data_IF_208007100047
#
_entry.id   IF_208007100047
#
_cell.length_a   1.000
_cell.length_b   1.000
_cell.length_c   1.000
_cell.angle_alpha   90.00
_cell.angle_beta   90.00
_cell.angle_gamma   90.00
#
_symmetry.space_group_name_H-M   'P 1'
#
loop_
_entity.id
_entity.type
_entity.pdbx_description
1 polymer ?
#
# COMPACT_ATOMS: atom_id res chain seq x y z
N UNK A 1 8.75 -20.59 -8.14
CA UNK A 1 8.24 -19.59 -7.06
C UNK A 1 8.13 -20.52 -6.36
N UNK A 2 7.95 -19.98 -5.03
CA UNK A 2 7.67 -20.81 -3.67
C UNK A 2 5.80 -20.25 -3.30
N UNK A 3 5.48 -21.44 -2.42
CA UNK A 3 4.13 -20.95 -1.82
C UNK A 3 3.89 -19.45 -1.73
N UNK A 4 4.93 -18.66 -0.51
CA UNK A 4 4.64 -17.59 -0.08
C UNK A 4 4.67 -16.30 -1.21
N UNK A 5 5.52 -16.64 -1.90
CA UNK A 5 5.87 -15.68 -3.69
C UNK A 5 4.10 -15.72 -4.18
N UNK A 6 3.79 -16.98 -4.64
CA UNK A 6 2.36 -17.27 -5.35
C UNK A 6 1.43 -16.58 -4.45
N UNK A 7 1.38 -16.67 -3.03
CA UNK A 7 0.20 -15.80 -2.15
C UNK A 7 0.53 -14.52 -2.50
N UNK A 8 1.07 -14.32 -2.25
CA UNK A 8 1.97 -12.61 -2.42
C UNK A 8 1.01 -12.30 -3.50
N UNK A 9 1.85 -12.48 -4.75
CA UNK A 9 1.18 -12.49 -6.00
C UNK A 9 0.07 -12.17 -6.57
N UNK A 10 -0.61 -13.51 -5.84
CA UNK A 10 -2.20 -13.85 -5.86
C UNK A 10 -3.05 -12.42 -5.08
N UNK A 11 -2.43 -11.93 -4.00
CA UNK A 11 -2.72 -11.10 -3.32
C UNK A 11 -3.23 -9.63 -3.94
N UNK A 12 -1.98 -9.37 -4.37
CA UNK A 12 -1.62 -8.07 -5.31
C UNK A 12 -2.70 -8.28 -6.41
N UNK A 13 -2.50 -8.96 -7.46
CA UNK A 13 -3.56 -9.19 -8.37
C UNK A 13 -4.68 -9.14 -7.91
N UNK A 14 -5.08 -9.83 -7.43
CA UNK A 14 -6.99 -9.65 -6.64
C UNK A 14 -7.45 -8.47 -6.40
N UNK A 15 -5.98 -7.66 -5.52
CA UNK A 15 -6.60 -6.30 -5.25
C UNK A 15 -6.47 -5.17 -6.27
N UNK A 16 -5.74 -5.15 -7.18
CA UNK A 16 -5.47 -4.48 -8.57
C UNK A 16 -6.59 -4.62 -9.63
N UNK A 17 -7.09 -5.83 -9.97
CA UNK A 17 -8.03 -6.31 -10.64
C UNK A 17 -9.70 -6.12 -10.10
N UNK A 18 -9.83 -5.50 -8.40
CA UNK A 18 -10.59 -5.68 -7.92
C UNK A 18 -11.65 -6.94 -7.26
N UNK A 19 -11.14 -8.01 -7.64
CA UNK A 19 -11.66 -9.30 -7.21
C UNK A 19 -12.17 -9.32 -6.30
N UNK A 20 -12.70 -10.56 -5.49
CA UNK A 20 -12.92 -10.34 -3.85
C UNK A 20 -11.84 -11.93 -3.42
N UNK A 21 -11.89 -10.87 -2.26
CA UNK A 21 -10.44 -12.05 -2.03
C UNK A 21 -10.69 -13.75 -1.65
N UNK A 22 -10.10 -14.34 -1.60
CA UNK A 22 -10.48 -15.83 -1.70
C UNK A 22 -9.80 -16.61 -1.00
N UNK A 23 -10.31 -17.59 -0.01
CA UNK A 23 -9.56 -17.96 1.25
C UNK A 23 -8.16 -18.54 0.59
N UNK A 24 -7.64 -18.06 1.79
CA UNK A 24 -5.86 -18.64 1.58
C UNK A 24 -5.79 -19.91 1.94
N UNK A 25 -4.85 -20.56 1.31
CA UNK A 25 -4.14 -21.68 2.02
C UNK A 25 -3.56 -21.54 2.69
N UNK A 26 -2.90 -22.20 3.86
CA UNK A 26 -1.89 -22.53 5.04
C UNK A 26 -0.82 -21.43 4.56
N UNK A 27 -0.36 -20.10 4.93
CA UNK A 27 0.14 -19.33 4.53
C UNK A 27 1.07 -19.45 6.03
N UNK A 28 2.88 -19.38 5.56
CA UNK A 28 3.50 -18.53 6.36
C UNK A 28 3.43 -16.99 6.01
N UNK A 29 3.19 -16.43 7.63
CA UNK A 29 2.51 -15.43 7.37
C UNK A 29 3.99 -14.40 7.99
N UNK A 30 5.03 -15.21 9.00
CA UNK A 30 6.20 -14.35 8.63
C UNK A 30 7.13 -14.00 7.58
N UNK A 31 7.05 -14.69 6.42
CA UNK A 31 8.03 -15.36 5.39
C UNK A 31 6.67 -13.71 4.48
N UNK A 32 5.64 -14.05 4.43
CA UNK A 32 4.74 -13.09 3.84
C UNK A 32 5.14 -11.76 4.35
N UNK A 33 5.00 -11.15 5.36
CA UNK A 33 5.38 -9.74 6.06
C UNK A 33 6.63 -9.56 5.71
N UNK A 34 7.85 -10.51 5.82
CA UNK A 34 9.34 -10.18 5.29
C UNK A 34 9.40 -10.08 3.92
N UNK A 35 8.87 -10.54 3.10
CA UNK A 35 8.12 -10.40 1.45
C UNK A 35 7.32 -9.07 1.18
N UNK A 36 6.85 -8.43 1.80
CA UNK A 36 5.81 -7.43 1.60
C UNK A 36 6.48 -6.10 1.98
N UNK A 37 7.31 -6.47 3.00
CA UNK A 37 8.62 -5.42 3.60
C UNK A 37 9.64 -4.95 2.69
N UNK A 38 10.13 -6.50 1.90
CA UNK A 38 11.46 -6.26 1.04
C UNK A 38 10.62 -5.36 -0.24
N UNK A 39 9.57 -5.64 -0.56
CA UNK A 39 9.26 -4.64 -1.96
C UNK A 39 8.57 -3.59 -1.12
N UNK A 40 8.79 -3.00 -0.03
CA UNK A 40 7.91 -1.74 0.40
C UNK A 40 6.37 -1.67 0.04
N UNK A 41 5.64 -2.93 0.77
CA UNK A 41 4.33 -2.98 -0.01
C UNK A 41 3.59 -3.54 1.71
N UNK A 42 4.14 -3.10 2.44
CA UNK A 42 3.75 -3.96 3.79
C UNK A 42 2.18 -2.84 4.59
N UNK A 43 1.64 -1.94 3.94
CA UNK A 43 1.08 -0.89 4.32
C UNK A 43 -0.36 -1.59 2.87
N UNK A 44 0.22 -1.65 2.21
CA UNK A 44 -0.69 -2.30 0.83
C UNK A 44 -0.92 -3.91 1.25
N UNK A 45 -0.10 -4.46 1.76
CA UNK A 45 -0.66 -6.11 1.96
C UNK A 45 -1.50 -6.02 3.29
N UNK A 46 -1.36 -5.41 4.28
CA UNK A 46 -1.91 -4.99 5.01
C UNK A 46 -3.61 -4.60 5.00
N UNK A 47 -3.69 -3.86 4.75
CA UNK A 47 -4.55 -3.02 4.03
C UNK A 47 -5.91 -4.50 3.05
N UNK A 48 -4.96 -4.92 2.34
CA UNK A 48 -5.73 -6.88 1.76
C UNK A 48 -6.00 -7.30 2.81
N UNK A 49 -5.14 -7.86 3.84
CA UNK A 49 -5.31 -8.79 4.89
C UNK A 49 -6.83 -8.37 5.51
N UNK A 50 -6.91 -7.02 5.80
CA UNK A 50 -7.90 -6.55 6.61
C UNK A 50 -9.53 -7.37 6.28
N UNK A 51 -9.46 -7.21 5.21
CA UNK A 51 -11.27 -7.31 4.31
C UNK A 51 -10.92 -9.58 4.25
N UNK A 52 -10.01 -9.96 4.68
CA UNK A 52 -10.05 -11.65 5.40
C UNK A 52 -11.12 -11.80 5.78
N UNK A 53 -11.64 -12.71 5.76
CA UNK A 53 -12.05 -13.76 7.12
C UNK A 53 -11.77 -14.13 7.97
N UNK A 54 -11.99 -14.14 9.76
CA UNK A 54 -11.45 -13.95 10.71
C UNK A 54 -10.59 -15.32 10.75
N UNK A 55 -10.89 -16.25 10.53
CA UNK A 55 -10.16 -17.74 10.24
C UNK A 55 -8.54 -17.63 9.27
N UNK A 56 -8.52 -17.06 8.72
CA UNK A 56 -7.39 -16.48 7.64
C UNK A 56 -6.90 -15.58 8.38
N UNK A 57 -6.77 -15.22 9.10
CA UNK A 57 -5.91 -13.44 9.94
C UNK A 57 -4.35 -14.16 10.22
N UNK A 58 -3.65 -13.33 10.20
CA UNK A 58 -2.30 -13.62 10.63
C UNK A 58 -2.37 -14.11 12.19
N UNK A 59 -1.14 -14.01 12.79
CA UNK A 59 -1.06 -13.90 14.13
C UNK A 59 -1.01 -12.76 14.65
N UNK A 60 -1.36 -12.53 16.28
CA UNK A 60 -1.97 -11.17 16.26
C UNK A 60 -0.63 -10.53 16.51
N UNK A 61 0.91 -10.75 16.65
CA UNK A 61 1.67 -9.92 17.01
C UNK A 61 1.85 -9.50 15.53
N UNK A 62 2.06 -10.38 14.13
CA UNK A 62 1.55 -10.05 13.05
C UNK A 62 0.87 -8.88 11.97
N UNK A 63 -0.26 -9.46 12.98
CA UNK A 63 -1.44 -8.22 12.51
C UNK A 63 -1.05 -7.21 13.03
N UNK A 64 -0.78 -6.58 13.97
CA UNK A 64 -0.34 -5.26 14.85
C UNK A 64 1.09 -5.06 14.05
N UNK A 65 2.21 -5.61 13.29
CA UNK A 65 3.26 -5.41 12.23
C UNK A 65 2.99 -4.57 11.42
N UNK A 66 1.74 -5.67 10.57
CA UNK A 66 0.94 -5.35 9.35
C UNK A 66 -0.02 -4.00 9.59
N UNK A 67 -0.73 -3.59 10.55
CA UNK A 67 -1.42 -2.17 10.71
C UNK A 67 -0.32 -1.30 11.07
N UNK A 68 0.56 -1.60 12.11
CA UNK A 68 1.62 -0.70 11.88
C UNK A 68 2.09 0.18 10.73
N UNK A 69 2.80 -0.65 9.76
CA UNK A 69 2.74 -0.44 8.30
C UNK A 69 1.99 -0.15 7.11
N UNK A 70 0.20 -0.17 7.44
CA UNK A 70 -0.25 0.59 7.05
C UNK A 70 -0.74 1.92 7.86
N UNK A 71 -0.80 2.53 9.06
CA UNK A 71 -0.16 3.40 9.42
C UNK A 71 0.51 4.72 8.90
N UNK A 72 1.95 3.96 8.80
CA UNK A 72 2.98 4.73 8.35
C UNK A 72 2.94 5.13 6.69
N UNK A 73 2.30 4.11 6.11
CA UNK A 73 1.76 4.31 4.63
C UNK A 73 1.51 5.71 4.65
N UNK A 74 0.18 5.15 5.14
CA UNK A 74 -1.42 6.48 5.45
C UNK A 74 -0.30 7.97 5.72
N UNK A 75 0.31 8.07 6.88
CA UNK A 75 1.15 9.42 7.35
C UNK A 75 1.98 9.51 6.18
N UNK A 76 2.61 8.73 5.46
CA UNK A 76 3.81 9.35 4.57
C UNK A 76 3.19 9.97 3.53
N UNK A 77 1.88 9.12 3.40
CA UNK A 77 0.50 9.88 1.57
C UNK A 77 0.24 11.04 2.43
N UNK A 78 -0.52 11.50 3.69
CA UNK A 78 -0.51 12.69 4.62
C UNK A 78 0.59 13.73 3.85
N UNK A 79 1.67 13.51 4.39
CA UNK A 79 2.39 14.70 4.29
C UNK A 79 2.83 14.87 2.94
N UNK A 80 3.16 14.16 2.22
CA UNK A 80 3.54 14.52 0.75
C UNK A 80 2.35 15.32 0.20
N UNK A 81 0.98 14.87 0.43
CA UNK A 81 0.05 15.36 -0.08
C UNK A 81 0.13 17.02 0.09
N UNK A 82 0.46 16.90 1.55
CA UNK A 82 0.39 18.43 2.61
C UNK A 82 1.62 19.73 2.01
N UNK A 83 2.34 18.47 1.53
CA UNK A 83 3.65 19.62 0.35
C UNK A 83 3.54 19.74 -1.00
N UNK A 84 2.34 18.88 -1.61
CA UNK A 84 2.55 19.10 -2.64
C UNK A 84 1.63 20.11 -2.71
N UNK A 85 0.49 20.20 -1.83
CA UNK A 85 -0.38 21.39 -1.73
C UNK A 85 0.27 22.47 -1.80
N UNK A 86 1.03 22.74 -0.74
CA UNK A 86 1.71 24.12 -0.47
C UNK A 86 2.35 24.48 -1.94
N UNK A 87 3.44 23.77 -2.50
CA UNK A 87 3.83 23.65 -3.42
C UNK A 87 3.10 24.39 -4.54
N UNK A 88 2.33 23.32 -5.38
CA UNK A 88 1.12 24.14 -5.93
C UNK A 88 0.33 25.60 -5.84
N UNK A 89 0.28 25.54 -4.37
CA UNK A 89 -0.33 27.09 -3.89
C UNK A 89 0.51 27.65 -4.27
N UNK A 90 1.85 28.00 -4.14
CA UNK A 90 3.20 28.65 -4.38
C UNK A 90 3.37 28.64 -5.98
N UNK A 91 3.03 27.93 -6.54
CA UNK A 91 3.14 27.70 -7.77
C UNK A 91 2.41 28.62 -8.49
N UNK A 92 0.82 28.58 -8.06
CA UNK A 92 -0.42 29.62 -8.70
C UNK A 92 -0.18 30.76 -8.22
N UNK A 93 0.07 31.25 -6.98
CA UNK A 93 0.63 32.69 -6.73
C UNK A 93 1.51 33.38 -7.09
N UNK A 94 2.39 32.60 -7.81
CA UNK A 94 3.83 33.42 -8.53
C UNK A 94 3.43 33.25 -10.20
N UNK A 95 2.19 32.42 -10.47
CA UNK A 95 1.63 32.65 -11.88
C UNK A 95 2.60 32.04 -12.99
N UNK A 96 2.92 30.70 -12.30
CA UNK A 96 4.08 29.84 -12.70
C UNK A 96 3.24 29.04 -13.47
N UNK A 97 3.06 28.46 -14.51
CA UNK A 97 2.51 26.84 -15.36
C UNK A 97 2.79 25.94 -14.28
N UNK A 98 2.26 24.70 -14.56
CA UNK A 98 3.16 23.69 -13.56
C UNK A 98 2.42 22.16 -14.24
N UNK A 99 3.18 21.40 -14.17
CA UNK A 99 2.20 19.99 -14.51
C UNK A 99 2.79 18.78 -13.25
N UNK A 100 2.14 18.22 -13.25
CA UNK A 100 2.10 17.26 -12.02
C UNK A 100 2.31 15.86 -13.03
N UNK A 101 3.64 15.01 -12.60
CA UNK A 101 4.16 13.76 -13.13
C UNK A 101 4.30 12.95 -11.92
N UNK A 102 4.80 11.50 -12.54
CA UNK A 102 4.97 10.44 -11.43
C UNK A 102 3.99 10.24 -10.30
N UNK A 103 4.55 9.98 -8.92
CA UNK A 103 4.36 9.49 -8.49
C UNK A 103 3.16 9.95 -7.77
N UNK A 104 2.51 11.78 -7.46
CA UNK A 104 1.10 11.98 -7.68
C UNK A 104 0.54 11.82 -8.20
N UNK A 105 0.59 12.09 -9.64
CA UNK A 105 -0.41 11.35 -10.44
C UNK A 105 -0.60 9.95 -10.47
N UNK A 106 0.26 9.09 -10.79
CA UNK A 106 0.48 8.26 -10.52
C UNK A 106 -0.42 7.03 -9.62
N UNK A 107 -0.35 7.89 -8.31
CA UNK A 107 -1.31 7.21 -7.22
C UNK A 107 -2.68 7.46 -7.48
N UNK A 108 -3.25 8.20 -7.87
CA UNK A 108 -4.21 8.57 -7.99
C UNK A 108 -5.01 7.34 -8.79
N UNK A 109 -4.33 6.83 -9.50
CA UNK A 109 -4.59 5.21 -10.64
C UNK A 109 -5.39 4.58 -9.32
N UNK A 110 -4.26 4.49 -8.43
CA UNK A 110 -5.01 3.13 -7.06
C UNK A 110 -5.99 3.40 -6.82
N UNK A 111 -6.79 1.80 -6.18
CA UNK A 111 -7.87 2.04 -5.40
C UNK A 111 -8.04 2.70 -4.48
N UNK A 112 -6.81 3.15 -3.47
CA UNK A 112 -6.88 3.81 -2.26
C UNK A 112 -5.35 4.31 -2.37
N UNK A 113 -5.07 5.45 -2.98
CA UNK A 113 -3.80 6.39 -3.21
C UNK A 113 -2.77 6.17 -1.65
N UNK A 114 -3.26 6.39 -1.00
CA UNK A 114 -2.38 6.57 0.29
C UNK A 114 -1.84 4.96 0.49
N UNK A 115 -2.54 3.96 0.23
CA UNK A 115 -1.05 2.83 0.23
C UNK A 115 -0.66 2.43 -0.76
N UNK A 116 -0.13 3.40 -2.03
CA UNK A 116 1.19 3.38 -3.00
C UNK A 116 2.44 4.09 -2.21
N UNK A 117 3.13 2.86 -1.88
CA UNK A 117 4.47 3.52 -1.66
C UNK A 117 5.14 4.35 -2.67
N UNK A 118 5.78 5.47 -1.99
CA UNK A 118 6.23 6.26 -2.67
C UNK A 118 8.13 6.61 -2.43
N UNK A 119 9.46 6.12 -3.29
CA UNK A 119 10.35 5.67 -3.13
C UNK A 119 11.46 7.26 -2.70
N UNK A 120 10.86 8.25 -3.80
CA UNK A 120 10.98 10.01 -4.20
C UNK A 120 10.07 10.16 -4.21
N UNK A 121 10.28 11.63 -3.62
CA UNK A 121 9.47 12.80 -3.65
C UNK A 121 10.10 13.91 -4.61
#
# INVERSE_FOLDING_TARGET
>A
MNQTEQVFLSLLRDYVCGQKLKALPTVDWQALYNLAQSHNVTGLVGRILADLPTDHRPPKALAVAFRQGMGQTLMAYEKRMAAVQVMEQTLTDAHITYLTVKGACTAAAYPDPSLRPCGDT
#
